data_IF_388277983524
#
_entry.id   IF_388277983524
#
_cell.length_a   1.000
_cell.length_b   1.000
_cell.length_c   1.000
_cell.angle_alpha   90.00
_cell.angle_beta   90.00
_cell.angle_gamma   90.00
#
_symmetry.space_group_name_H-M   'P 1'
#
loop_
_entity.id
_entity.type
_entity.pdbx_description
1 polymer ?
#
# COMPACT_ATOMS: atom_id res chain seq x y z
N UNK A 1 -69.59 -6.95 17.75
CA UNK A 1 -67.90 -6.90 17.19
C UNK A 1 -67.95 -5.38 17.07
N UNK A 2 -67.51 -4.08 18.24
CA UNK A 2 -65.91 -3.91 18.09
C UNK A 2 -65.23 -3.56 17.35
N UNK A 3 -65.31 -2.18 17.10
CA UNK A 3 -64.17 -1.41 16.42
C UNK A 3 -63.40 -0.46 17.48
N UNK A 4 -62.29 -1.02 17.95
CA UNK A 4 -61.29 -0.32 18.79
C UNK A 4 -60.00 0.41 17.84
N UNK A 5 -60.69 1.70 17.73
CA UNK A 5 -59.59 2.85 17.24
C UNK A 5 -57.99 2.54 18.27
N UNK A 6 -56.99 1.79 17.79
CA UNK A 6 -55.39 2.09 17.98
C UNK A 6 -54.73 3.72 17.51
N UNK A 7 -54.53 3.74 18.75
CA UNK A 7 -53.55 5.23 18.48
C UNK A 7 -52.12 4.78 18.40
N UNK A 8 -51.39 4.59 17.32
CA UNK A 8 -50.04 4.11 17.05
C UNK A 8 -49.40 5.75 17.59
N UNK A 9 -48.48 5.45 18.51
CA UNK A 9 -48.02 6.46 19.00
C UNK A 9 -46.27 5.88 18.32
N UNK A 10 -45.94 7.11 17.19
CA UNK A 10 -44.14 6.96 16.92
C UNK A 10 -43.18 7.26 18.01
N UNK A 11 -42.56 6.45 18.40
CA UNK A 11 -41.63 6.47 18.99
C UNK A 11 -40.43 7.13 18.11
N UNK A 12 -39.67 7.82 18.60
CA UNK A 12 -38.44 8.45 17.46
C UNK A 12 -37.47 8.11 18.52
N UNK A 13 -36.86 7.46 17.94
CA UNK A 13 -35.48 7.46 19.16
C UNK A 13 -34.19 7.87 18.36
N UNK A 14 -33.81 8.81 18.71
CA UNK A 14 -32.75 9.65 18.82
C UNK A 14 -31.61 9.01 18.91
N UNK A 15 -30.68 8.08 18.26
CA UNK A 15 -29.28 7.65 17.89
C UNK A 15 -28.37 8.98 18.14
N UNK A 16 -28.04 9.39 19.30
CA UNK A 16 -26.88 10.02 19.34
C UNK A 16 -25.37 9.74 19.36
N UNK A 17 -25.45 9.87 17.92
CA UNK A 17 -23.79 9.37 17.34
C UNK A 17 -22.66 10.20 18.25
N UNK A 18 -22.16 9.76 19.74
CA UNK A 18 -21.13 10.48 19.90
C UNK A 18 -19.91 10.18 19.57
N UNK A 19 -19.46 11.08 18.30
CA UNK A 19 -18.04 10.65 17.82
C UNK A 19 -17.28 11.19 18.75
N UNK A 20 -16.61 9.96 19.48
CA UNK A 20 -15.37 10.02 20.10
C UNK A 20 -14.18 10.31 19.16
N UNK A 21 -13.69 11.59 18.55
CA UNK A 21 -12.45 11.88 18.37
C UNK A 21 -11.59 11.85 18.96
N UNK A 22 -10.87 10.68 19.03
CA UNK A 22 -9.85 10.43 20.08
C UNK A 22 -8.76 11.51 18.68
N UNK A 23 -8.64 12.82 19.58
CA UNK A 23 -7.46 13.11 19.21
C UNK A 23 -6.10 12.85 19.45
N UNK A 24 -5.31 12.06 18.81
CA UNK A 24 -4.12 10.98 18.91
C UNK A 24 -2.70 12.43 19.36
N UNK A 25 -2.54 12.64 20.32
CA UNK A 25 -1.36 13.74 20.61
C UNK A 25 -0.24 12.61 20.45
N UNK A 26 0.24 12.59 19.22
CA UNK A 26 1.08 12.21 18.66
C UNK A 26 2.43 13.22 19.44
N UNK A 27 3.26 12.63 20.94
CA UNK A 27 4.55 12.65 20.53
C UNK A 27 5.06 13.59 19.48
N UNK A 28 5.38 15.21 19.68
CA UNK A 28 5.56 16.02 17.66
C UNK A 28 7.34 15.44 18.03
N UNK A 29 7.80 14.43 17.58
CA UNK A 29 9.15 14.44 17.37
C UNK A 29 9.51 15.31 16.06
N UNK A 30 10.80 15.73 16.19
CA UNK A 30 11.32 16.82 14.59
C UNK A 30 11.70 16.07 13.92
N UNK A 31 10.94 15.91 12.72
CA UNK A 31 11.52 15.20 11.67
C UNK A 31 12.63 15.79 11.53
N UNK A 32 13.75 15.18 10.65
CA UNK A 32 15.33 15.52 10.61
C UNK A 32 14.50 15.75 8.81
N UNK A 33 15.79 16.43 8.85
CA UNK A 33 15.52 17.99 7.30
C UNK A 33 16.01 16.47 6.53
N UNK A 34 15.38 16.39 5.50
CA UNK A 34 16.03 15.66 3.90
C UNK A 34 17.68 16.39 3.33
N UNK A 35 18.63 15.63 3.10
CA UNK A 35 19.84 15.99 3.13
C UNK A 35 20.63 15.18 1.89
N UNK A 36 21.99 15.47 1.72
CA UNK A 36 22.43 14.56 0.78
C UNK A 36 22.84 13.47 1.68
N UNK A 37 23.35 12.41 0.96
CA UNK A 37 24.15 10.94 1.81
C UNK A 37 25.16 11.96 2.09
N UNK A 38 25.96 11.36 3.26
CA UNK A 38 26.75 11.49 3.71
C UNK A 38 28.04 10.54 3.31
N UNK A 39 28.89 10.81 3.53
CA UNK A 39 30.46 9.59 3.04
C UNK A 39 30.14 8.04 3.83
N UNK A 40 29.97 8.29 5.00
CA UNK A 40 29.83 7.28 6.11
C UNK A 40 28.25 6.45 5.74
N UNK A 41 27.57 6.99 4.82
CA UNK A 41 26.21 6.16 4.19
C UNK A 41 26.91 5.21 3.55
N UNK A 42 27.54 6.06 2.37
CA UNK A 42 27.98 4.54 1.10
C UNK A 42 28.89 4.07 1.64
N UNK A 43 29.48 3.93 2.84
CA UNK A 43 30.42 2.66 3.22
C UNK A 43 29.84 1.75 3.97
N UNK A 44 28.26 1.53 4.14
CA UNK A 44 27.44 0.54 4.60
C UNK A 44 26.90 -0.50 2.88
N UNK A 45 26.94 0.81 2.02
CA UNK A 45 26.87 0.00 1.05
C UNK A 45 27.79 -1.06 0.07
N UNK A 46 27.26 -1.98 -0.09
CA UNK A 46 28.13 -3.07 -0.40
C UNK A 46 28.71 -2.31 -1.12
N UNK A 47 30.62 -3.28 -1.37
CA UNK A 47 31.71 -2.60 -2.43
C UNK A 47 31.31 -2.42 -4.07
N UNK A 48 30.85 -3.37 -3.84
CA UNK A 48 30.08 -3.91 -5.51
C UNK A 48 28.94 -3.01 -5.99
N UNK A 49 28.44 -2.15 -5.06
CA UNK A 49 27.49 -1.27 -5.68
C UNK A 49 27.81 -0.12 -5.32
N UNK A 50 28.74 -0.13 -4.36
CA UNK A 50 29.06 1.60 -3.95
C UNK A 50 29.07 2.75 -4.66
N UNK A 51 30.21 2.52 -5.91
CA UNK A 51 30.24 3.81 -6.93
C UNK A 51 28.66 3.89 -7.79
N UNK A 52 28.07 3.10 -8.20
CA UNK A 52 26.23 3.31 -8.47
C UNK A 52 25.57 4.02 -7.21
N UNK A 53 26.04 3.45 -6.10
CA UNK A 53 25.37 4.21 -5.37
C UNK A 53 25.67 5.96 -5.00
N UNK A 54 26.84 6.17 -5.18
CA UNK A 54 27.63 7.48 -4.85
C UNK A 54 26.83 8.71 -6.44
N UNK A 55 26.67 8.04 -7.52
CA UNK A 55 26.15 9.01 -7.84
C UNK A 55 24.88 8.73 -8.27
N UNK A 56 23.81 7.80 -7.86
CA UNK A 56 22.12 7.27 -7.73
C UNK A 56 21.97 7.53 -6.89
N UNK A 57 22.24 7.79 -5.43
CA UNK A 57 22.00 8.06 -4.22
C UNK A 57 22.02 9.87 -4.18
N UNK A 58 20.82 11.01 -3.79
CA UNK A 58 21.08 12.18 -3.64
C UNK A 58 20.30 12.90 -2.65
N UNK A 59 19.28 12.11 -2.47
CA UNK A 59 18.37 11.94 -1.35
C UNK A 59 18.71 11.26 0.02
N UNK A 60 18.47 11.46 1.59
CA UNK A 60 19.51 11.36 2.45
C UNK A 60 18.06 11.56 3.70
N UNK A 61 17.73 11.09 4.53
CA UNK A 61 17.03 11.05 6.09
C UNK A 61 17.74 10.01 6.80
N UNK A 62 18.03 10.16 8.03
CA UNK A 62 18.34 9.61 9.15
C UNK A 62 17.10 9.26 10.41
N UNK A 63 17.09 7.95 10.13
CA UNK A 63 16.30 7.55 11.36
C UNK A 63 16.29 7.04 12.10
N UNK A 64 16.76 7.65 13.26
CA UNK A 64 17.36 7.57 14.26
C UNK A 64 18.62 6.82 14.04
N UNK A 65 19.71 7.17 13.42
CA UNK A 65 20.57 5.96 13.40
C UNK A 65 20.72 5.34 12.07
N UNK A 66 19.43 4.70 11.72
CA UNK A 66 19.37 4.02 10.56
C UNK A 66 19.08 4.75 9.42
N UNK A 67 20.29 4.68 7.92
CA UNK A 67 19.61 5.46 6.77
C UNK A 67 18.59 5.64 6.20
N UNK A 68 18.27 6.11 5.25
CA UNK A 68 17.09 5.88 4.30
C UNK A 68 17.20 7.12 3.26
N UNK A 69 17.96 6.18 1.99
CA UNK A 69 18.52 6.56 0.71
C UNK A 69 17.75 6.96 -0.68
N UNK A 70 17.45 7.93 -1.17
CA UNK A 70 17.08 8.00 -2.35
C UNK A 70 17.19 8.97 -3.85
N UNK A 71 17.01 8.36 -4.99
CA UNK A 71 17.38 9.22 -6.31
C UNK A 71 16.62 10.68 -5.71
N UNK A 72 17.52 11.93 -7.30
CA UNK A 72 17.13 12.97 -6.90
C UNK A 72 15.05 13.52 -7.32
N UNK A 73 14.90 12.45 -7.87
CA UNK A 73 13.32 12.78 -8.44
C UNK A 73 12.45 12.00 -7.26
N UNK A 74 12.64 11.49 -6.13
CA UNK A 74 11.87 10.97 -5.26
C UNK A 74 11.47 12.53 -4.26
N UNK A 75 10.47 12.68 -3.96
CA UNK A 75 10.23 13.69 -3.03
C UNK A 75 10.72 13.84 -1.42
N UNK A 76 11.01 14.58 -1.01
CA UNK A 76 11.69 14.38 0.38
C UNK A 76 10.14 13.96 1.47
N UNK A 77 9.11 14.43 1.04
CA UNK A 77 8.01 13.80 1.99
C UNK A 77 8.35 11.88 1.94
N UNK A 78 8.96 11.69 0.69
CA UNK A 78 8.87 10.18 0.97
C UNK A 78 9.82 9.40 1.59
N UNK A 79 10.81 10.40 2.00
CA UNK A 79 11.86 10.00 3.23
C UNK A 79 11.09 10.42 4.37
N UNK A 80 10.63 11.62 4.78
CA UNK A 80 9.62 11.94 5.93
C UNK A 80 8.78 11.19 6.04
N UNK A 81 8.43 10.63 5.15
CA UNK A 81 7.04 9.26 5.52
C UNK A 81 7.60 7.83 6.16
N UNK A 82 8.88 7.46 5.53
CA UNK A 82 9.52 6.41 5.89
C UNK A 82 10.10 6.64 7.27
N UNK A 83 10.93 7.20 7.88
CA UNK A 83 10.90 8.15 9.04
C UNK A 83 9.42 8.00 9.73
N UNK A 84 8.84 8.35 9.51
CA UNK A 84 6.99 8.23 10.26
C UNK A 84 6.69 7.04 10.58
N UNK A 85 6.91 6.24 9.31
CA UNK A 85 6.61 4.60 9.56
C UNK A 85 7.62 3.72 10.55
N UNK A 86 8.81 4.12 10.05
CA UNK A 86 9.40 3.01 10.95
C UNK A 86 9.78 3.39 12.43
N UNK A 87 9.91 4.84 12.93
CA UNK A 87 9.90 5.25 13.83
C UNK A 87 9.02 5.17 15.05
N UNK A 88 7.36 4.96 14.11
CA UNK A 88 6.26 4.90 15.14
C UNK A 88 6.04 3.27 15.68
N UNK A 89 5.91 2.72 14.53
CA UNK A 89 6.39 0.76 14.34
C UNK A 89 7.58 0.60 15.55
N UNK A 90 8.45 1.12 15.96
CA UNK A 90 9.28 0.62 16.24
C UNK A 90 9.41 1.53 17.78
N UNK A 91 8.56 2.20 18.04
CA UNK A 91 8.49 3.61 19.33
C UNK A 91 8.33 2.49 20.70
N UNK A 92 7.86 1.46 20.48
CA UNK A 92 7.87 0.43 21.92
C UNK A 92 9.34 -0.53 22.16
N UNK A 93 9.93 -0.30 20.67
CA UNK A 93 11.28 -1.40 20.52
C UNK A 93 12.59 -1.31 19.95
N UNK A 94 13.39 0.02 20.38
CA UNK A 94 14.30 0.82 20.44
C UNK A 94 15.38 0.16 20.09
N UNK A 95 15.34 -1.33 20.46
CA UNK A 95 16.29 -2.19 20.80
C UNK A 95 16.44 -3.23 19.27
N UNK A 96 15.38 -3.41 18.88
CA UNK A 96 15.03 -3.54 17.45
C UNK A 96 15.95 -2.83 16.59
N UNK A 97 15.72 -1.72 16.45
CA UNK A 97 16.08 -1.02 15.57
C UNK A 97 17.79 -0.67 15.71
N UNK A 98 18.01 -0.48 17.13
CA UNK A 98 19.85 -0.22 17.36
C UNK A 98 20.47 -1.75 16.52
N UNK A 99 19.29 -3.11 16.79
CA UNK A 99 19.81 -3.56 16.23
C UNK A 99 20.33 -4.02 14.53
N UNK A 100 19.52 -3.02 14.20
CA UNK A 100 19.18 -3.21 12.37
C UNK A 100 20.63 -1.79 12.03
N UNK A 101 20.47 -1.00 12.96
CA UNK A 101 21.83 -0.07 12.93
C UNK A 101 23.06 -0.63 12.93
N UNK A 102 23.27 -1.27 14.39
CA UNK A 102 24.28 -2.13 14.53
C UNK A 102 25.18 -3.17 12.95
N UNK A 103 24.08 -3.97 12.27
CA UNK A 103 24.21 -4.52 11.20
C UNK A 103 24.41 -3.31 10.01
N UNK A 104 24.31 -2.26 10.53
CA UNK A 104 24.46 -1.47 8.60
C UNK A 104 23.28 -1.77 8.08
N UNK A 105 22.50 -2.10 8.62
CA UNK A 105 20.88 -1.52 7.69
C UNK A 105 20.79 -0.64 7.32
N UNK A 106 20.23 -0.12 6.07
CA UNK A 106 19.31 0.79 5.74
C UNK A 106 18.32 0.19 4.61
N UNK A 107 17.86 2.03 4.45
CA UNK A 107 16.41 2.04 3.72
C UNK A 107 16.04 2.50 2.54
N UNK A 108 15.47 1.74 1.02
CA UNK A 108 15.98 2.73 0.23
C UNK A 108 14.16 3.31 -0.44
N UNK A 109 14.10 4.20 -1.09
CA UNK A 109 12.98 4.42 -1.73
C UNK A 109 12.87 4.38 -3.20
N UNK A 110 12.07 3.68 -3.62
CA UNK A 110 11.72 3.32 -5.43
C UNK A 110 11.35 4.39 -5.84
N UNK A 111 11.55 5.31 -6.95
CA UNK A 111 10.61 6.92 -7.31
C UNK A 111 9.27 5.72 -7.85
N UNK A 112 8.40 7.11 -7.88
CA UNK A 112 7.20 6.12 -8.44
C UNK A 112 7.17 6.08 -10.10
N UNK A 113 8.58 6.38 -11.00
CA UNK A 113 8.80 6.51 -12.16
C UNK A 113 9.69 5.57 -12.25
N UNK A 114 10.47 5.13 -11.11
CA UNK A 114 11.45 4.38 -11.39
C UNK A 114 11.26 2.80 -11.65
N UNK A 115 11.75 1.47 -11.67
CA UNK A 115 12.08 0.29 -11.47
C UNK A 115 12.70 -0.29 -10.52
N UNK A 116 12.37 -1.42 -9.86
CA UNK A 116 13.26 -2.10 -9.24
C UNK A 116 14.69 -1.97 -9.35
N UNK A 117 15.18 -2.76 -10.98
CA UNK A 117 16.71 -2.74 -11.26
C UNK A 117 17.16 -1.59 -11.41
N UNK A 118 16.46 -0.15 -11.29
CA UNK A 118 17.23 0.98 -11.31
C UNK A 118 18.25 1.34 -9.97
N UNK A 119 18.07 0.50 -9.37
CA UNK A 119 18.28 0.86 -7.82
C UNK A 119 19.76 0.09 -7.51
N UNK A 120 20.79 1.04 -7.36
CA UNK A 120 21.99 0.25 -7.93
C UNK A 120 22.52 -1.13 -7.20
N UNK A 121 21.86 -1.61 -6.17
CA UNK A 121 21.59 -3.02 -5.05
C UNK A 121 21.04 -4.15 -6.23
N UNK A 122 20.24 -3.73 -7.10
CA UNK A 122 19.42 -4.97 -7.56
C UNK A 122 19.70 -4.30 -9.33
N UNK A 123 20.57 -3.59 -9.75
CA UNK A 123 21.01 -3.57 -11.26
C UNK A 123 20.90 -4.63 -12.20
N UNK A 124 21.85 -5.89 -11.19
CA UNK A 124 22.33 -7.00 -11.98
C UNK A 124 21.64 -7.69 -11.42
N UNK A 125 19.76 -7.77 -11.18
CA UNK A 125 19.76 -8.97 -10.74
C UNK A 125 18.51 -9.55 -11.73
N UNK A 126 18.49 -11.11 -11.47
CA UNK A 126 18.29 -11.78 -12.79
C UNK A 126 16.66 -11.72 -13.51
N UNK A 127 16.18 -11.75 -14.45
CA UNK A 127 14.75 -11.25 -15.08
C UNK A 127 14.29 -9.92 -14.95
N UNK A 128 14.86 -9.06 -15.14
CA UNK A 128 14.55 -7.91 -15.11
C UNK A 128 13.58 -7.06 -15.12
N UNK A 129 12.98 -7.86 -16.11
CA UNK A 129 11.38 -7.70 -16.98
C UNK A 129 10.11 -7.80 -15.81
N UNK A 130 10.48 -9.19 -15.17
CA UNK A 130 9.43 -9.96 -13.86
C UNK A 130 9.24 -9.26 -12.99
N UNK A 131 10.63 -9.06 -12.34
CA UNK A 131 10.82 -7.90 -11.04
C UNK A 131 10.30 -6.13 -11.45
N UNK A 132 10.78 -5.54 -12.70
CA UNK A 132 10.43 -4.61 -12.74
C UNK A 132 8.60 -4.32 -12.97
N UNK A 133 8.33 -5.83 -13.26
CA UNK A 133 6.62 -5.60 -13.29
C UNK A 133 6.08 -5.78 -12.24
N UNK A 134 6.85 -6.22 -11.17
CA UNK A 134 5.73 -6.80 -9.77
C UNK A 134 6.47 -6.15 -8.43
N UNK A 135 7.43 -5.82 -8.09
CA UNK A 135 8.65 -5.56 -7.14
C UNK A 135 8.18 -4.23 -7.00
N UNK A 136 7.36 -3.51 -6.15
CA UNK A 136 7.77 -2.34 -5.21
C UNK A 136 8.32 -1.99 -3.91
N UNK A 137 8.70 -3.27 -3.49
CA UNK A 137 9.18 -2.91 -1.76
C UNK A 137 10.03 -4.69 -1.52
N UNK A 138 10.81 -4.75 -1.49
CA UNK A 138 11.72 -5.74 -0.97
C UNK A 138 12.00 -5.65 0.97
N UNK A 139 11.80 -6.67 1.95
CA UNK A 139 12.64 -6.43 3.46
C UNK A 139 13.75 -7.27 3.05
N UNK A 140 14.63 -6.99 3.75
CA UNK A 140 16.24 -6.85 4.06
C UNK A 140 17.30 -5.74 3.56
N UNK A 141 17.94 -6.29 3.24
CA UNK A 141 19.02 -5.29 3.33
C UNK A 141 19.84 -5.22 1.84
N UNK A 142 19.19 -4.01 1.40
CA UNK A 142 18.45 -2.88 1.46
C UNK A 142 16.94 -3.16 2.10
N UNK A 143 16.39 -2.49 2.68
CA UNK A 143 14.73 -2.54 2.67
C UNK A 143 14.80 -1.88 2.01
N UNK A 144 13.18 -2.06 1.00
CA UNK A 144 12.88 -0.89 -0.35
C UNK A 144 12.11 -0.65 0.07
N UNK A 145 11.23 0.60 -0.36
CA UNK A 145 9.85 0.94 -0.56
C UNK A 145 9.45 2.02 -1.90
N UNK A 146 8.34 1.58 -1.88
CA UNK A 146 7.29 1.92 -3.62
C UNK A 146 7.24 3.90 -2.98
N UNK A 147 7.75 5.18 -3.45
CA UNK A 147 7.31 6.30 -3.19
C UNK A 147 6.02 6.37 -3.69
N UNK A 148 5.14 5.70 -4.71
CA UNK A 148 3.72 5.96 -4.81
C UNK A 148 2.63 5.11 -3.71
N UNK A 149 3.39 3.86 -2.94
CA UNK A 149 2.87 3.42 -2.00
C UNK A 149 3.05 4.54 -0.43
N UNK A 150 4.35 5.24 -0.31
CA UNK A 150 4.48 5.65 0.83
C UNK A 150 3.34 6.88 0.73
N UNK A 151 3.35 7.47 -0.58
CA UNK A 151 2.60 9.08 -0.46
C UNK A 151 1.25 8.73 -1.35
N UNK A 152 0.99 6.75 -0.99
CA UNK A 152 -0.66 7.00 -1.61
C UNK A 152 -1.02 7.73 -3.08
N UNK A 153 0.10 7.64 -4.02
CA UNK A 153 -0.27 8.51 -5.17
C UNK A 153 -1.10 7.19 -6.17
N UNK A 154 -1.80 8.00 -7.10
CA UNK A 154 -2.64 7.22 -8.26
C UNK A 154 -1.20 6.09 -8.89
N UNK A 155 -2.28 5.07 -9.22
CA UNK A 155 -1.55 3.70 -9.96
C UNK A 155 -0.60 3.47 -9.07
N UNK A 156 -0.65 3.46 -7.70
CA UNK A 156 -0.17 2.83 -7.14
C UNK A 156 -0.94 1.41 -7.00
N UNK A 157 0.00 -0.15 -7.12
CA UNK A 157 -0.85 -1.19 -7.45
C UNK A 157 -1.19 -1.64 -6.11
N UNK A 158 -0.78 -1.07 -5.14
CA UNK A 158 -0.96 -1.69 -3.53
C UNK A 158 -1.42 -0.28 -2.57
N UNK A 159 -2.44 0.30 -3.75
CA UNK A 159 -3.00 1.36 -3.09
C UNK A 159 -4.26 1.07 -2.01
N UNK A 160 -4.41 -0.30 -1.31
CA UNK A 160 -5.36 -0.51 -0.63
C UNK A 160 -4.54 -1.33 0.67
N UNK A 161 -3.04 -1.62 0.53
CA UNK A 161 -2.47 -1.99 1.53
C UNK A 161 -0.70 -0.98 1.57
N UNK A 162 -0.10 -1.38 2.88
CA UNK A 162 0.97 -0.55 2.88
C UNK A 162 2.40 -1.48 2.81
N UNK A 163 2.91 -1.33 1.43
CA UNK A 163 3.96 -1.93 1.41
C UNK A 163 5.44 -1.92 2.42
N UNK A 164 5.30 0.01 2.14
CA UNK A 164 6.32 -0.27 3.78
C UNK A 164 6.12 -0.72 4.75
N UNK A 165 5.16 -1.19 5.24
CA UNK A 165 4.73 -1.83 7.13
C UNK A 165 4.98 -3.16 6.45
N UNK A 166 4.77 -3.71 5.09
CA UNK A 166 4.53 -5.47 4.77
C UNK A 166 6.41 -5.96 5.07
N UNK A 167 7.26 -5.01 3.45
CA UNK A 167 8.72 -5.20 3.92
C UNK A 167 9.36 -4.57 5.01
N UNK A 168 9.14 -3.89 5.38
CA UNK A 168 9.42 -3.44 7.20
C UNK A 168 9.30 -4.86 8.31
N UNK A 169 8.62 -5.41 8.23
CA UNK A 169 8.11 -6.30 8.96
C UNK A 169 9.20 -7.63 8.71
N UNK A 170 8.95 -7.94 7.17
CA UNK A 170 10.40 -8.79 7.01
C UNK A 170 11.98 -8.62 8.33
N UNK A 171 11.72 -7.23 7.62
CA UNK A 171 13.01 -6.88 8.21
C UNK A 171 13.90 -6.33 10.02
N UNK A 172 12.22 -6.47 9.99
CA UNK A 172 11.77 -6.70 12.03
C UNK A 172 12.26 -8.41 12.13
N UNK A 173 11.61 -8.59 11.29
CA UNK A 173 11.71 -10.49 11.82
C UNK A 173 12.93 -11.09 11.51
N UNK A 174 13.77 -10.37 10.61
CA UNK A 174 15.39 -10.68 10.15
C UNK A 174 15.60 -10.14 12.01
N UNK A 175 16.12 -9.19 12.36
CA UNK A 175 16.65 -8.62 13.48
C UNK A 175 16.15 -9.35 14.68
N UNK A 176 14.80 -9.44 14.99
CA UNK A 176 14.26 -10.33 16.10
C UNK A 176 15.04 -11.42 15.76
N UNK A 177 14.83 -12.39 15.22
CA UNK A 177 15.66 -13.57 15.00
C UNK A 177 17.06 -13.22 15.69
N UNK A 178 18.18 -12.51 15.38
CA UNK A 178 19.19 -12.18 16.14
C UNK A 178 19.07 -11.94 17.73
N UNK A 179 18.39 -10.93 18.01
CA UNK A 179 18.32 -10.58 19.23
C UNK A 179 17.24 -11.33 20.07
N UNK A 180 16.33 -12.04 19.89
CA UNK A 180 15.50 -12.96 20.20
C UNK A 180 15.70 -14.36 19.99
N UNK A 181 16.18 -15.07 20.98
CA UNK A 181 16.33 -16.67 20.72
C UNK A 181 14.90 -17.05 20.48
N UNK A 182 13.84 -17.22 20.87
CA UNK A 182 12.39 -17.43 20.85
C UNK A 182 11.69 -16.83 19.88
N UNK A 183 12.03 -16.04 18.97
CA UNK A 183 11.51 -15.30 17.97
C UNK A 183 10.59 -16.39 17.07
N UNK A 184 11.62 -17.00 16.59
CA UNK A 184 11.38 -17.98 15.95
C UNK A 184 10.30 -19.13 16.27
N UNK A 185 10.23 -19.47 17.11
CA UNK A 185 9.31 -20.51 17.90
C UNK A 185 8.06 -20.02 18.02
N UNK A 186 7.81 -18.66 18.53
CA UNK A 186 6.85 -17.48 18.87
C UNK A 186 5.95 -17.47 18.04
N UNK A 187 6.93 -16.66 16.24
CA UNK A 187 5.94 -16.93 15.39
C UNK A 187 5.65 -17.96 14.35
N UNK A 188 6.47 -18.57 14.59
CA UNK A 188 5.77 -20.41 13.86
C UNK A 188 4.78 -20.84 14.46
N UNK A 189 4.59 -20.71 15.79
CA UNK A 189 3.74 -21.54 16.71
C UNK A 189 2.35 -20.60 16.26
N UNK A 190 2.17 -19.20 16.42
CA UNK A 190 1.59 -18.29 15.88
C UNK A 190 1.09 -18.96 14.68
N UNK A 191 1.62 -18.89 13.84
CA UNK A 191 1.45 -19.16 12.18
C UNK A 191 1.13 -20.62 12.70
N UNK A 192 1.06 -22.17 12.86
CA UNK A 192 0.91 -23.14 12.80
C UNK A 192 -0.74 -22.70 13.57
N UNK A 193 -0.86 -22.22 14.72
CA UNK A 193 -2.24 -22.14 15.38
C UNK A 193 -3.00 -21.60 14.26
N UNK A 194 -3.06 -20.22 13.64
CA UNK A 194 -3.47 -20.20 12.40
C UNK A 194 -3.83 -21.13 11.27
N UNK A 195 -2.98 -21.61 11.05
CA UNK A 195 -3.13 -22.79 9.82
C UNK A 195 -4.45 -24.21 10.34
N UNK A 196 -3.86 -24.61 11.52
CA UNK A 196 -4.69 -26.26 11.86
C UNK A 196 -6.27 -25.65 11.90
N UNK A 197 -6.35 -24.03 12.26
CA UNK A 197 -7.79 -23.46 11.93
C UNK A 197 -8.62 -23.41 11.13
N UNK A 198 -7.54 -23.42 10.03
CA UNK A 198 -8.32 -22.91 8.68
C UNK A 198 -8.34 -21.69 8.30
N UNK A 199 -7.48 -21.10 9.00
CA UNK A 199 -7.63 -19.56 9.10
C UNK A 199 -6.22 -19.07 8.16
N UNK A 200 -6.76 -17.88 7.14
CA UNK A 200 -5.70 -17.44 5.73
C UNK A 200 -5.35 -18.53 5.14
N UNK A 201 -6.48 -19.72 4.60
CA UNK A 201 -5.87 -20.72 3.84
C UNK A 201 -6.83 -19.58 2.21
N UNK A 202 -5.75 -20.29 1.53
CA UNK A 202 -5.45 -20.09 -0.09
C UNK A 202 -5.21 -18.23 0.20
N UNK A 203 -4.85 -18.27 1.69
CA UNK A 203 -4.25 -16.38 1.25
C UNK A 203 -2.60 -16.47 1.36
N UNK A 204 -2.15 -15.05 0.92
CA UNK A 204 -0.44 -14.68 0.74
C UNK A 204 -0.21 -15.09 2.23
N UNK A 205 -0.84 -15.01 3.71
CA UNK A 205 -0.49 -14.68 4.93
C UNK A 205 -0.50 -16.43 5.06
N UNK A 206 -1.11 -17.12 4.51
CA UNK A 206 -1.32 -18.63 4.79
C UNK A 206 0.23 -19.49 3.85
N UNK A 207 0.70 -18.63 3.27
CA UNK A 207 2.20 -19.37 2.48
C UNK A 207 3.14 -19.29 3.22
N UNK A 208 3.83 -18.61 3.75
CA UNK A 208 4.61 -19.50 4.83
C UNK A 208 4.29 -18.29 6.20
N UNK A 209 5.12 -18.56 7.00
CA UNK A 209 5.46 -17.82 8.41
C UNK A 209 6.18 -16.58 8.54
N UNK A 210 6.48 -16.03 7.34
CA UNK A 210 7.21 -14.89 7.00
C UNK A 210 6.08 -13.56 6.21
N UNK A 211 5.42 -14.09 5.55
CA UNK A 211 4.14 -13.88 5.05
C UNK A 211 3.18 -13.73 6.10
N UNK A 212 2.62 -14.61 6.85
CA UNK A 212 1.74 -14.88 8.13
C UNK A 212 2.56 -13.44 8.70
N UNK A 213 3.27 -13.14 9.22
CA UNK A 213 3.94 -12.06 10.52
C UNK A 213 3.35 -10.90 10.14
N UNK A 214 4.02 -10.03 8.36
CA UNK A 214 4.11 -9.38 7.54
C UNK A 214 2.53 -8.57 7.42
N UNK A 215 1.58 -9.46 7.05
CA UNK A 215 -0.06 -9.34 7.20
C UNK A 215 -0.35 -9.37 8.28
N UNK A 216 -0.27 -9.99 9.25
CA UNK A 216 -1.02 -9.62 10.35
C UNK A 216 -0.50 -8.30 11.09
N UNK A 217 0.86 -7.90 10.83
CA UNK A 217 1.17 -6.85 11.60
C UNK A 217 0.90 -5.61 10.66
N UNK A 218 0.66 -5.73 9.41
CA UNK A 218 0.00 -4.97 8.06
C UNK A 218 -1.85 -4.77 8.95
N UNK A 219 -2.47 -5.79 9.80
CA UNK A 219 -3.85 -5.62 10.06
C UNK A 219 -3.61 -5.14 11.23
N UNK A 220 -2.62 -5.46 11.88
CA UNK A 220 -2.52 -4.64 13.30
C UNK A 220 -2.55 -2.91 13.56
N UNK A 221 -1.82 -2.42 12.09
CA UNK A 221 -1.96 -1.17 11.53
C UNK A 221 -2.67 -0.59 10.59
N UNK A 222 -4.20 -1.25 10.54
CA UNK A 222 -4.89 -0.65 9.77
C UNK A 222 -4.52 -0.41 8.05
N UNK A 223 -3.97 -1.38 7.83
CA UNK A 223 -2.99 -1.01 6.32
C UNK A 223 -2.98 -2.36 5.81
N UNK A 224 -3.99 -3.23 6.14
CA UNK A 224 -3.81 -4.66 5.07
C UNK A 224 -4.57 -4.89 4.22
N UNK A 225 -4.77 -5.18 3.04
CA UNK A 225 -5.41 -5.73 1.66
C UNK A 225 -6.14 -6.30 2.21
N UNK A 226 -7.49 -6.45 1.94
CA UNK A 226 -8.76 -7.56 1.92
C UNK A 226 -9.49 -7.68 0.88
N UNK A 227 -10.10 -9.45 0.58
CA UNK A 227 -11.06 -9.35 -0.26
C UNK A 227 -10.63 -9.77 -1.28
N UNK A 228 -9.57 -10.52 -1.92
CA UNK A 228 -9.08 -10.34 -3.48
C UNK A 228 -8.59 -12.10 -3.35
N UNK A 229 -8.00 -12.32 -4.84
CA UNK A 229 -7.53 -13.24 -5.35
C UNK A 229 -6.35 -14.29 -4.17
N UNK A 230 -5.65 -12.96 -3.18
CA UNK A 230 -4.96 -13.64 -2.07
C UNK A 230 -4.51 -13.16 -0.44
N UNK A 231 -5.61 -12.54 -0.57
CA UNK A 231 -6.03 -11.87 0.62
C UNK A 231 -7.28 -11.85 1.04
N UNK A 232 -7.35 -12.21 2.53
CA UNK A 232 -8.21 -13.00 3.63
C UNK A 232 -9.21 -11.38 3.89
N UNK A 233 -9.72 -11.92 4.54
CA UNK A 233 -11.34 -10.98 4.73
C UNK A 233 -10.79 -9.90 5.82
N UNK A 234 -9.44 -9.77 6.70
CA UNK A 234 -9.05 -8.65 7.68
C UNK A 234 -8.16 -7.91 6.93
N UNK A 235 -8.38 -6.53 7.89
CA UNK A 235 -7.85 -5.26 6.98
C UNK A 235 -7.56 -4.94 8.52
N UNK A 236 -7.92 -4.50 9.37
CA UNK A 236 -7.93 -3.84 10.47
C UNK A 236 -8.06 -4.82 11.84
N UNK A 237 -7.75 -4.19 12.63
CA UNK A 237 -6.63 -4.40 14.59
C UNK A 237 -7.61 -5.43 15.14
N UNK A 238 -9.04 -4.77 15.00
CA UNK A 238 -10.07 -5.11 16.05
C UNK A 238 -10.78 -6.40 14.90
N UNK A 239 -10.17 -6.46 13.72
CA UNK A 239 -10.82 -7.38 13.08
C UNK A 239 -9.79 -8.43 13.61
N UNK A 240 -8.24 -8.43 13.35
CA UNK A 240 -7.29 -9.48 13.38
C UNK A 240 -7.63 -9.94 15.00
N UNK A 241 -8.08 -9.29 16.05
CA UNK A 241 -7.96 -9.45 17.50
C UNK A 241 -9.12 -10.93 17.38
N UNK A 242 -10.19 -10.44 16.95
CA UNK A 242 -11.41 -11.67 16.43
C UNK A 242 -11.01 -12.77 15.70
N UNK A 243 -10.55 -12.38 14.65
CA UNK A 243 -10.33 -13.40 13.66
C UNK A 243 -9.26 -14.40 14.10
N UNK A 244 -7.77 -14.03 14.48
CA UNK A 244 -6.62 -14.52 15.03
C UNK A 244 -6.22 -14.05 15.89
N UNK A 245 -6.92 -14.56 17.34
CA UNK A 245 -6.34 -13.77 18.69
C UNK A 245 -4.93 -14.07 19.40
N UNK A 246 -4.16 -15.33 18.56
CA UNK A 246 -3.21 -15.46 19.07
C UNK A 246 -1.84 -14.45 17.93
N UNK A 247 -2.17 -14.33 16.58
CA UNK A 247 -1.74 -13.44 16.16
C UNK A 247 -1.60 -11.66 16.24
N UNK A 248 -2.57 -11.51 17.21
CA UNK A 248 -3.14 -9.87 17.41
C UNK A 248 -2.23 -10.44 18.88
N UNK A 249 -2.09 -10.96 19.52
CA UNK A 249 -0.77 -10.71 20.31
C UNK A 249 0.60 -11.47 20.31
N UNK A 250 0.69 -11.93 19.39
CA UNK A 250 2.24 -12.06 18.83
C UNK A 250 2.38 -10.69 18.35
N UNK A 251 1.65 -10.09 17.71
CA UNK A 251 1.87 -8.51 17.08
C UNK A 251 2.26 -7.81 18.55
N UNK A 252 0.94 -7.60 19.45
CA UNK A 252 0.69 -6.12 20.43
C UNK A 252 2.12 -6.51 21.06
N UNK A 253 2.13 -7.99 21.61
CA UNK A 253 3.32 -7.88 22.93
C UNK A 253 5.18 -8.07 21.72
N UNK A 254 4.83 -8.46 20.49
CA UNK A 254 6.48 -7.72 19.77
C UNK A 254 6.67 -6.27 19.54
N UNK A 255 5.46 -5.87 19.30
CA UNK A 255 5.97 -3.93 18.88
C UNK A 255 5.64 -3.04 20.37
N UNK A 256 5.16 -3.91 21.24
CA UNK A 256 5.26 -3.31 22.63
C UNK A 256 4.93 -2.03 22.69
N UNK A 257 3.63 -1.47 22.16
CA UNK A 257 3.39 0.23 22.43
C UNK A 257 3.08 0.39 23.44
N UNK A 258 3.31 1.36 24.07
CA UNK A 258 2.70 2.18 25.30
C UNK A 258 1.17 2.77 24.72
N UNK A 259 0.59 2.99 25.85
CA UNK A 259 -0.70 4.10 24.93
C UNK A 259 -0.59 5.05 24.29
N UNK A 260 0.44 5.69 25.07
CA UNK A 260 0.54 7.45 24.47
C UNK A 260 1.83 7.01 22.88
N UNK A 261 2.38 6.08 22.55
CA UNK A 261 2.90 5.04 20.93
C UNK A 261 2.09 4.34 20.71
N UNK A 262 0.68 4.38 20.34
CA UNK A 262 -0.20 3.72 19.98
C UNK A 262 -0.14 4.24 18.85
N UNK A 263 0.06 3.69 17.76
CA UNK A 263 -0.21 3.91 16.31
C UNK A 263 -0.94 3.03 15.37
N UNK A 264 -1.42 3.89 14.17
CA UNK A 264 -2.35 3.11 12.77
C UNK A 264 -1.98 4.34 12.11
N UNK A 265 -1.65 3.05 10.70
CA UNK A 265 -1.68 3.92 9.70
C UNK A 265 -1.96 4.64 8.95
N UNK A 266 -2.22 5.75 8.87
CA UNK A 266 -2.73 7.27 8.52
C UNK A 266 -2.45 7.57 7.24
N UNK A 267 -3.53 7.27 6.54
CA UNK A 267 -3.23 7.49 4.74
C UNK A 267 -3.11 9.22 4.28
N UNK A 268 -2.22 9.18 3.84
CA UNK A 268 -1.85 10.75 3.12
C UNK A 268 -3.00 10.96 2.44
N UNK A 269 -3.43 10.77 1.66
CA UNK A 269 -4.86 10.71 1.14
C UNK A 269 -6.02 9.60 0.41
N UNK A 270 -6.87 9.72 0.09
CA UNK A 270 -8.10 8.62 0.13
C UNK A 270 -7.54 8.00 -1.61
N UNK A 271 -7.61 6.83 -1.24
CA UNK A 271 -7.91 6.05 -2.58
C UNK A 271 -9.21 4.63 -2.78
N UNK A 272 -9.55 4.74 -3.70
CA UNK A 272 -9.51 5.49 -5.16
C UNK A 272 -10.32 6.45 -4.99
N UNK A 273 -9.58 7.64 -5.90
CA UNK A 273 -9.95 9.08 -6.01
C UNK A 273 -9.99 9.47 -7.82
N UNK A 274 -10.75 10.47 -8.25
CA UNK A 274 -10.87 11.29 -9.67
C UNK A 274 -10.59 12.50 -9.57
N UNK A 275 -9.20 12.14 -10.49
CA UNK A 275 -8.12 13.32 -10.89
C UNK A 275 -8.04 13.28 -12.07
N UNK A 276 -7.37 14.09 -12.77
CA UNK A 276 -6.94 14.83 -14.26
C UNK A 276 -6.06 13.87 -14.57
N UNK A 277 -6.48 13.00 -16.31
CA UNK A 277 -5.67 12.38 -16.21
C UNK A 277 -3.64 12.56 -16.48
N UNK A 278 -2.62 12.05 -15.80
CA UNK A 278 -1.80 12.03 -16.09
C UNK A 278 -1.20 12.07 -17.44
N UNK A 279 -0.37 13.13 -18.04
CA UNK A 279 -0.08 13.26 -18.97
C UNK A 279 1.02 12.18 -19.55
N UNK A 280 1.33 11.33 -18.72
CA UNK A 280 2.29 10.26 -19.52
C UNK A 280 1.37 9.31 -20.34
N UNK A 281 0.08 9.01 -20.08
CA UNK A 281 -0.40 8.02 -20.54
C UNK A 281 -1.05 8.98 -21.93
N UNK A 282 -0.72 9.94 -22.24
CA UNK A 282 -1.10 10.44 -23.73
C UNK A 282 -2.72 10.45 -24.10
N UNK A 283 -3.50 10.57 -22.84
CA UNK A 283 -5.28 10.54 -22.72
C UNK A 283 -5.49 11.97 -23.48
N UNK A 284 -6.68 11.51 -24.37
CA UNK A 284 -6.97 12.48 -25.36
C UNK A 284 -7.75 13.62 -24.27
N UNK A 285 -7.21 14.72 -24.50
CA UNK A 285 -7.78 15.91 -24.31
C UNK A 285 -9.26 16.08 -23.51
N UNK A 286 -10.28 15.41 -24.69
CA UNK A 286 -11.24 15.17 -23.89
C UNK A 286 -11.49 14.99 -22.55
N UNK A 287 -10.97 13.37 -22.11
CA UNK A 287 -11.31 13.19 -20.86
C UNK A 287 -10.41 13.74 -19.74
N UNK A 288 -11.02 14.79 -19.08
CA UNK A 288 -10.82 15.58 -18.21
C UNK A 288 -10.84 14.60 -16.76
N UNK A 289 -11.30 14.06 -16.69
CA UNK A 289 -11.41 12.74 -15.35
C UNK A 289 -10.92 11.69 -15.43
N UNK A 290 -9.97 10.50 -14.59
CA UNK A 290 -9.41 10.00 -14.51
C UNK A 290 -9.74 9.20 -13.09
N UNK A 291 -9.57 7.43 -13.24
CA UNK A 291 -9.36 6.85 -12.14
C UNK A 291 -8.89 5.68 -12.17
N UNK A 292 -8.37 5.09 -11.39
CA UNK A 292 -7.18 3.83 -11.74
C UNK A 292 -8.01 2.57 -11.09
N UNK A 293 -8.44 1.56 -11.47
CA UNK A 293 -9.21 0.42 -11.09
C UNK A 293 -7.92 -0.88 -10.82
N UNK A 294 -7.31 -0.84 -9.84
CA UNK A 294 -5.57 -1.58 -9.82
C UNK A 294 -4.91 -1.65 -11.33
N UNK A 295 -4.47 -0.73 -11.72
CA UNK A 295 -3.85 0.19 -12.97
C UNK A 295 -4.89 0.38 -14.27
N UNK A 296 -6.18 -0.39 -14.25
CA UNK A 296 -6.81 -0.08 -15.17
C UNK A 296 -7.52 0.76 -15.35
N UNK A 297 -7.46 1.38 -16.54
CA UNK A 297 -7.92 2.70 -16.91
C UNK A 297 -9.66 3.22 -17.01
N UNK A 298 -9.64 3.96 -16.04
CA UNK A 298 -11.57 4.33 -15.93
C UNK A 298 -11.27 5.88 -16.36
N UNK A 299 -11.89 6.31 -17.62
CA UNK A 299 -12.23 7.79 -17.85
C UNK A 299 -13.24 8.38 -18.00
N UNK A 300 -13.59 9.67 -17.84
CA UNK A 300 -14.62 10.48 -18.16
C UNK A 300 -14.36 12.24 -18.23
N UNK A 301 -15.74 12.96 -18.97
CA UNK A 301 -15.12 14.07 -18.81
C UNK A 301 -16.71 14.84 -17.97
N UNK A 302 -17.63 14.81 -18.20
CA UNK A 302 -19.07 14.97 -18.01
C UNK A 302 -19.38 14.23 -16.83
N UNK A 303 -18.76 12.82 -16.43
CA UNK A 303 -19.34 12.54 -15.46
C UNK A 303 -18.96 12.50 -14.10
N UNK A 304 -20.20 12.26 -13.20
CA UNK A 304 -20.00 12.39 -11.88
C UNK A 304 -18.62 11.80 -11.05
N UNK A 305 -18.29 12.29 -9.70
CA UNK A 305 -17.14 11.70 -9.67
C UNK A 305 -17.40 10.43 -8.60
N UNK A 306 -18.44 10.34 -8.46
CA UNK A 306 -19.36 9.35 -7.95
C UNK A 306 -19.65 8.17 -8.58
N UNK A 307 -20.02 8.75 -9.57
CA UNK A 307 -20.13 7.75 -10.89
C UNK A 307 -18.89 7.14 -11.59
N UNK A 308 -17.18 7.99 -11.14
CA UNK A 308 -16.48 7.08 -11.84
C UNK A 308 -16.09 6.51 -10.77
N UNK A 309 -16.19 6.48 -9.35
CA UNK A 309 -15.93 6.03 -8.26
C UNK A 309 -16.58 4.38 -8.40
N UNK A 310 -17.50 4.65 -8.67
CA UNK A 310 -18.73 3.43 -8.39
C UNK A 310 -18.46 2.56 -9.72
N UNK A 311 -17.91 3.33 -10.95
CA UNK A 311 -17.17 1.87 -11.75
C UNK A 311 -16.02 1.55 -11.20
N UNK A 312 -15.20 2.57 -11.13
CA UNK A 312 -14.08 1.39 -10.32
C UNK A 312 -14.20 0.63 -9.53
N UNK A 313 -15.20 0.73 -8.01
CA UNK A 313 -15.22 -0.07 -7.85
C UNK A 313 -15.73 -1.51 -8.22
N UNK A 314 -16.64 -1.50 -9.17
CA UNK A 314 -17.42 -2.04 -9.86
C UNK A 314 -16.27 -3.17 -10.63
N UNK A 315 -15.35 -2.76 -11.31
CA UNK A 315 -14.05 -2.95 -11.95
C UNK A 315 -13.09 -3.43 -10.50
N UNK A 316 -12.89 -3.01 -9.92
CA UNK A 316 -12.24 -3.45 -8.75
C UNK A 316 -12.81 -5.19 -8.02
N UNK A 317 -13.93 -5.28 -7.84
CA UNK A 317 -14.86 -6.41 -7.51
C UNK A 317 -14.94 -7.50 -8.58
N UNK A 318 -15.21 -7.00 -9.73
CA UNK A 318 -15.50 -7.93 -10.76
C UNK A 318 -14.57 -8.77 -11.16
N UNK A 319 -13.04 -7.80 -10.96
CA UNK A 319 -11.94 -9.07 -11.53
C UNK A 319 -11.12 -9.25 -10.03
N UNK A 320 -11.57 -9.04 -8.56
CA UNK A 320 -10.70 -9.30 -7.35
C UNK A 320 -10.16 -10.46 -7.20
N UNK A 321 -10.71 -11.77 -7.72
CA UNK A 321 -10.53 -13.33 -8.07
C UNK A 321 -9.79 -13.53 -9.70
N UNK A 322 -9.79 -11.94 -10.73
CA UNK A 322 -9.21 -13.35 -11.51
C UNK A 322 -8.94 -11.57 -12.26
N UNK A 323 -7.69 -11.37 -11.51
CA UNK A 323 -6.70 -10.25 -11.87
C UNK A 323 -6.15 -10.38 -13.16
N UNK A 324 -5.93 -11.35 -13.65
CA UNK A 324 -5.12 -12.14 -14.79
C UNK A 324 -5.83 -11.94 -16.27
N UNK A 325 -7.66 -12.00 -15.75
CA UNK A 325 -8.59 -11.02 -17.07
C UNK A 325 -8.12 -9.29 -16.99
N UNK A 326 -8.16 -8.89 -15.80
CA UNK A 326 -8.05 -7.55 -15.87
C UNK A 326 -6.82 -7.25 -16.39
N UNK A 327 -5.27 -7.96 -16.74
CA UNK A 327 -3.96 -7.39 -16.99
C UNK A 327 -4.23 -8.10 -18.21
N UNK A 328 -5.10 -8.72 -19.12
CA UNK A 328 -5.37 -9.26 -20.44
C UNK A 328 -5.84 -7.20 -20.87
N UNK A 329 -6.90 -7.51 -20.26
CA UNK A 329 -7.48 -6.07 -20.74
C UNK A 329 -7.04 -4.87 -21.03
N UNK A 330 -6.02 -4.72 -19.72
CA UNK A 330 -5.02 -3.65 -19.97
C UNK A 330 -4.21 -3.60 -20.20
N UNK A 331 -3.15 -4.78 -20.91
CA UNK A 331 -2.34 -5.11 -21.98
C UNK A 331 -2.85 -4.80 -23.16
N UNK A 332 -4.00 -4.91 -23.68
CA UNK A 332 -5.05 -4.99 -25.28
C UNK A 332 -5.27 -3.51 -25.24
N UNK A 333 -4.75 -2.25 -24.03
CA UNK A 333 -5.24 -1.38 -23.84
C UNK A 333 -6.63 -0.72 -23.44
N UNK A 334 -7.40 -1.65 -22.92
CA UNK A 334 -8.78 -1.28 -22.83
C UNK A 334 -9.39 -0.10 -22.34
N UNK A 335 -9.77 0.38 -22.19
CA UNK A 335 -10.44 1.69 -20.72
C UNK A 335 -11.75 1.43 -20.88
N UNK A 336 -12.44 2.08 -19.68
CA UNK A 336 -13.47 2.14 -19.49
C UNK A 336 -14.05 3.45 -19.40
N UNK A 337 -14.95 4.22 -20.31
CA UNK A 337 -15.47 5.53 -20.20
C UNK A 337 -16.88 5.37 -19.52
N UNK A 338 -16.99 6.41 -18.57
CA UNK A 338 -17.99 6.93 -17.38
C UNK A 338 -18.53 8.34 -18.34
N UNK A 339 -19.36 8.14 -19.40
CA UNK A 339 -20.56 8.93 -19.53
C UNK A 339 -21.28 10.42 -18.85
N UNK A 340 -21.53 11.11 -18.84
CA UNK A 340 -22.17 12.31 -18.60
C UNK A 340 -23.68 12.16 -19.29
N UNK A 341 -24.40 12.27 -18.35
CA UNK A 341 -25.76 12.46 -18.55
C UNK A 341 -26.24 13.20 -20.06
N UNK A 342 -25.65 13.70 -20.38
CA UNK A 342 -25.68 14.99 -21.64
C UNK A 342 -24.31 14.34 -22.78
N UNK A 343 -23.90 13.35 -22.21
CA UNK A 343 -22.82 12.95 -23.08
C UNK A 343 -23.19 11.05 -23.86
N UNK A 344 -22.97 11.26 -25.03
CA UNK A 344 -23.13 10.36 -25.71
C UNK A 344 -21.77 9.03 -26.43
N UNK A 345 -21.69 8.04 -26.87
CA UNK A 345 -21.04 7.23 -27.18
C UNK A 345 -20.23 7.97 -29.25
N UNK A 346 -21.49 8.71 -29.27
CA UNK A 346 -20.67 9.59 -30.20
C UNK A 346 -19.99 10.98 -30.25
N UNK A 347 -20.18 11.55 -29.08
CA UNK A 347 -19.33 12.64 -28.37
C UNK A 347 -17.35 11.93 -27.99
N UNK A 348 -17.70 10.43 -27.97
CA UNK A 348 -16.03 10.06 -27.60
C UNK A 348 -15.21 10.57 -28.56
N UNK A 349 -13.82 10.79 -28.46
CA UNK A 349 -13.01 10.92 -29.51
C UNK A 349 -12.55 9.55 -30.55
N UNK A 350 -13.04 8.28 -29.62
CA UNK A 350 -12.32 7.25 -30.34
C UNK A 350 -13.87 7.06 -31.56
N UNK A 351 -14.66 7.70 -31.48
CA UNK A 351 -15.96 7.40 -32.23
C UNK A 351 -16.51 8.23 -33.66
N UNK A 352 -15.24 9.58 -33.37
CA UNK A 352 -15.50 10.71 -34.20
C UNK A 352 -14.28 9.95 -35.80
N UNK A 353 -15.13 10.58 -36.85
CA UNK A 353 -14.89 9.88 -37.74
C UNK A 353 -13.58 10.47 -38.37
N UNK A 354 -12.22 9.91 -38.12
CA UNK A 354 -10.74 9.94 -38.58
C UNK A 354 -10.25 9.40 -37.97
N UNK A 355 -10.63 9.16 -36.55
CA UNK A 355 -9.40 8.96 -35.63
C UNK A 355 -9.38 7.15 -36.57
N UNK A 356 -8.03 6.06 -35.78
CA UNK A 356 -7.79 4.44 -36.20
C UNK A 356 -8.70 3.82 -35.95
N UNK A 357 -9.44 4.34 -35.65
CA UNK A 357 -10.92 2.79 -35.50
C UNK A 357 -12.14 3.12 -35.95
N UNK A 358 -12.07 4.43 -37.42
CA UNK A 358 -12.91 4.39 -38.19
C UNK A 358 -13.46 3.51 -39.01
N UNK A 359 -13.13 2.00 -39.09
CA UNK A 359 -12.90 1.11 -39.86
C UNK A 359 -13.75 -0.13 -38.82
N UNK A 360 -15.15 -0.47 -38.58
CA UNK A 360 -15.34 -1.56 -38.08
C UNK A 360 -15.71 -2.04 -36.63
N UNK A 361 -16.66 -0.70 -35.92
CA UNK A 361 -17.03 -1.38 -34.77
C UNK A 361 -18.75 -1.13 -35.25
N UNK A 362 -19.35 -2.84 -35.04
CA UNK A 362 -20.85 -2.89 -35.22
C UNK A 362 -20.90 -3.07 -33.66
N UNK A 363 -22.19 -2.45 -33.22
CA UNK A 363 -22.61 -2.94 -31.57
C UNK A 363 -23.40 -4.23 -31.42
N UNK A 364 -22.88 -4.99 -30.64
CA UNK A 364 -23.38 -6.45 -30.31
C UNK A 364 -24.57 -5.94 -30.46
N UNK A 365 -25.83 -6.11 -30.61
CA UNK A 365 -27.43 -6.30 -29.96
C UNK A 365 -27.90 -6.82 -28.86
#
# INVERSE_FOLDING_TARGET
MRSTRGKWTTLTIALLFAGWAHTQAAANRDIPPVTSPPDAFFEQVRPEHRDAARTFYSRYIDVDGMPAAASAEVADLALQRTYDIVTHMLAGRPDILKAMVDRGMYLIVIGRDQVYTDMPEYRNAPNPAYLNERVRGTGGMPTSFGEENLLSLPLDRYDDESIAVHEFCHTIDSALGRIDPTWRDRKNAAYRNATDKGLFKDTYAGSNPGEYWAEIAQAYFDCNRINNWNHGPIGRREQLKIYDPHGYELVRTTFNLSPGQDWRYAWLQPSPRVEAPPAKFHIAPYYTKSTWAREFTVLGNGALNEAMLQANYTIRRMFAYRHDFLKALIADGVKLVVLGSDESIADLPEYRIGGPVGAGFKPAR
#
